data_IF_464082564114
#
_entry.id   IF_464082564114
#
_cell.length_a   1.000
_cell.length_b   1.000
_cell.length_c   1.000
_cell.angle_alpha   90.00
_cell.angle_beta   90.00
_cell.angle_gamma   90.00
#
_symmetry.space_group_name_H-M   'P 1'
#
loop_
_entity.id
_entity.type
_entity.pdbx_description
1 polymer ?
#
# COMPACT_ATOMS: atom_id res chain seq x y z
N UNK A 1 -16.01 10.21 -4.89
CA UNK A 1 -14.32 10.00 -4.71
C UNK A 1 -14.01 10.34 -3.01
N UNK A 2 -14.25 8.99 -2.24
CA UNK A 2 -13.57 8.90 -1.19
C UNK A 2 -12.18 9.04 -1.52
N UNK A 3 -11.00 9.08 -0.69
CA UNK A 3 -9.52 9.28 -0.64
C UNK A 3 -9.02 7.62 -1.10
N UNK A 4 -8.75 7.25 -2.08
CA UNK A 4 -7.98 6.29 -2.25
C UNK A 4 -7.79 5.20 -0.73
N UNK A 5 -6.79 6.11 -0.66
CA UNK A 5 -6.10 5.53 1.08
C UNK A 5 -7.21 4.90 1.82
N UNK A 6 -8.14 5.94 2.06
CA UNK A 6 -9.14 5.44 3.10
C UNK A 6 -9.84 4.27 2.70
N UNK A 7 -10.01 4.49 1.54
CA UNK A 7 -11.23 2.75 1.12
C UNK A 7 -10.24 1.94 0.80
N UNK A 8 -8.57 1.66 0.49
CA UNK A 8 -8.11 0.77 0.83
C UNK A 8 -7.47 0.26 1.81
N UNK A 9 -7.46 1.34 2.54
CA UNK A 9 -7.25 0.66 4.24
C UNK A 9 -8.00 0.03 5.46
N UNK A 10 -9.81 0.52 4.98
CA UNK A 10 -11.05 0.50 5.43
C UNK A 10 -11.90 -1.09 4.28
N UNK A 11 -11.11 -1.82 4.05
CA UNK A 11 -11.02 -3.18 3.38
C UNK A 11 -11.24 -4.37 4.63
N UNK A 12 -12.12 -5.31 4.67
CA UNK A 12 -11.91 -6.28 5.88
C UNK A 12 -10.37 -6.87 5.79
N UNK A 13 -10.00 -7.46 4.57
CA UNK A 13 -8.83 -8.45 4.13
C UNK A 13 -7.32 -7.56 4.60
N UNK A 14 -7.83 -6.34 4.38
CA UNK A 14 -7.10 -5.02 4.28
C UNK A 14 -6.13 -4.91 5.99
N UNK A 15 -7.33 -4.81 6.54
CA UNK A 15 -7.51 -4.24 8.49
C UNK A 15 -6.89 -5.57 9.20
N UNK A 16 -7.03 -6.71 8.44
CA UNK A 16 -6.45 -8.02 8.90
C UNK A 16 -5.06 -8.14 8.72
N UNK A 17 -4.50 -7.22 7.15
CA UNK A 17 -3.36 -7.32 7.08
C UNK A 17 -2.86 -6.26 7.74
N UNK A 18 -3.16 -4.87 8.19
CA UNK A 18 -2.45 -4.06 8.58
C UNK A 18 -2.47 -4.20 10.52
N UNK A 19 -3.38 -5.07 10.99
CA UNK A 19 -3.20 -5.48 12.02
C UNK A 19 -2.05 -6.92 12.27
N UNK A 20 -1.70 -7.90 11.69
CA UNK A 20 -0.43 -8.63 11.54
C UNK A 20 0.28 -7.76 11.15
N UNK A 21 0.71 -6.70 10.31
CA UNK A 21 2.41 -5.81 10.31
C UNK A 21 2.15 -5.24 11.50
N UNK A 22 0.97 -4.96 12.33
CA UNK A 22 1.02 -4.33 13.54
C UNK A 22 2.14 -5.00 14.60
N UNK A 23 2.26 -6.21 14.51
CA UNK A 23 2.75 -7.19 15.51
C UNK A 23 4.23 -7.34 14.93
N UNK A 24 4.57 -7.15 13.92
CA UNK A 24 5.85 -7.33 13.48
C UNK A 24 6.96 -5.98 14.16
N UNK A 25 8.02 -6.42 14.09
CA UNK A 25 9.16 -5.18 14.19
C UNK A 25 9.45 -4.09 12.80
N UNK A 26 9.94 -3.25 12.86
CA UNK A 26 9.87 -1.99 11.77
C UNK A 26 10.74 -2.56 10.24
N UNK A 27 11.56 -3.63 10.59
CA UNK A 27 12.47 -4.24 9.48
C UNK A 27 11.56 -5.22 8.79
N UNK A 28 10.60 -6.30 10.05
CA UNK A 28 9.92 -7.01 8.95
C UNK A 28 8.64 -6.68 8.79
N UNK A 29 8.34 -5.35 9.14
CA UNK A 29 6.89 -4.75 8.29
C UNK A 29 7.76 -4.10 6.45
N UNK A 30 8.95 -3.69 6.66
CA UNK A 30 8.76 -3.40 5.29
C UNK A 30 9.22 -4.61 4.38
N UNK A 31 9.51 -5.60 5.00
CA UNK A 31 10.29 -6.71 3.92
C UNK A 31 8.42 -7.54 3.80
N UNK A 32 7.21 -7.40 4.66
CA UNK A 32 6.59 -8.12 4.50
C UNK A 32 5.39 -6.86 3.27
N UNK A 33 5.36 -5.89 3.31
CA UNK A 33 4.87 -4.59 2.18
C UNK A 33 5.63 -5.06 0.90
N UNK A 34 7.00 -5.26 1.24
CA UNK A 34 8.08 -5.51 -0.36
C UNK A 34 7.03 -6.93 -0.36
N UNK A 35 6.96 -7.85 -0.39
CA UNK A 35 6.45 -9.58 -0.27
C UNK A 35 5.17 -9.00 -0.84
N UNK A 36 4.28 -8.28 -0.59
CA UNK A 36 2.87 -8.82 -0.76
C UNK A 36 3.14 -7.19 -2.33
N UNK A 37 3.64 -6.61 -2.27
CA UNK A 37 3.74 -6.09 -3.72
C UNK A 37 4.28 -6.66 -4.39
N UNK A 38 5.37 -7.71 -4.50
CA UNK A 38 6.05 -8.75 -5.45
C UNK A 38 5.43 -10.04 -5.79
N UNK A 39 4.47 -10.28 -4.52
CA UNK A 39 3.54 -11.22 -4.77
C UNK A 39 2.36 -11.31 -5.92
N UNK A 40 2.30 -9.66 -5.68
CA UNK A 40 1.12 -9.28 -6.96
C UNK A 40 1.81 -9.22 -8.39
N UNK A 41 3.14 -8.45 -8.38
CA UNK A 41 3.82 -8.63 -10.04
C UNK A 41 4.33 -10.08 -10.38
N UNK A 42 4.58 -10.72 -9.28
CA UNK A 42 5.27 -12.07 -10.02
C UNK A 42 4.84 -13.44 -9.63
N UNK A 43 3.76 -13.02 -8.98
CA UNK A 43 3.12 -14.58 -8.31
C UNK A 43 1.67 -14.56 -9.17
N UNK A 44 0.61 -15.51 -8.54
CA UNK A 44 -0.22 -15.70 -9.07
C UNK A 44 -1.43 -15.57 -7.58
N UNK A 45 -1.45 -14.29 -7.23
CA UNK A 45 -2.55 -14.12 -6.21
C UNK A 45 -3.41 -14.21 -6.34
N UNK A 46 -4.69 -14.63 -5.20
CA UNK A 46 -5.99 -14.71 -4.39
C UNK A 46 -6.10 -13.26 -4.66
N UNK A 47 -7.81 -13.28 -4.65
CA UNK A 47 -8.33 -11.72 -4.72
C UNK A 47 -7.96 -10.66 -3.51
N UNK A 48 -7.70 -11.81 -2.03
CA UNK A 48 -7.30 -11.20 -1.12
C UNK A 48 -6.23 -10.85 -1.00
N UNK A 49 -5.24 -11.41 -1.59
CA UNK A 49 -3.39 -11.23 -1.88
C UNK A 49 -3.44 -9.88 -2.81
N UNK A 50 -4.12 -9.91 -3.69
CA UNK A 50 -4.42 -8.84 -4.76
C UNK A 50 -5.10 -7.51 -3.53
N UNK A 51 -5.56 -7.79 -3.04
CA UNK A 51 -6.41 -6.37 -1.69
C UNK A 51 -5.12 -6.04 -0.72
N UNK A 52 -4.46 -6.78 -0.78
CA UNK A 52 -3.57 -7.02 0.36
C UNK A 52 -2.01 -6.05 -0.25
N UNK A 53 -1.99 -6.67 -1.91
CA UNK A 53 -0.94 -5.99 -2.28
C UNK A 53 -1.42 -4.50 -2.44
N UNK A 54 -2.32 -4.10 -2.87
CA UNK A 54 -3.03 -2.69 -3.31
C UNK A 54 -3.05 -1.99 -1.67
N UNK A 55 -2.75 -2.65 -0.43
CA UNK A 55 -2.53 -1.75 0.73
C UNK A 55 -1.45 -1.75 0.87
N UNK A 56 -0.28 -2.42 0.44
CA UNK A 56 1.22 -2.91 0.73
C UNK A 56 1.84 -1.28 -0.05
N UNK A 57 1.39 -1.57 -1.68
CA UNK A 57 1.61 -0.54 -2.49
C UNK A 57 1.45 0.90 -1.75
N UNK A 58 0.09 1.14 -1.51
CA UNK A 58 -0.36 2.42 -0.93
C UNK A 58 0.94 2.95 0.52
N UNK A 59 0.61 1.70 1.05
CA UNK A 59 1.96 1.98 2.35
C UNK A 59 3.38 2.39 1.85
N UNK A 60 3.64 2.11 0.66
CA UNK A 60 5.07 2.33 0.12
C UNK A 60 5.11 3.54 -0.63
N UNK A 61 4.18 3.84 -1.29
CA UNK A 61 3.67 5.62 -1.76
C UNK A 61 4.31 6.27 -0.43
N UNK A 62 3.05 6.08 0.57
CA UNK A 62 3.27 6.92 1.61
C UNK A 62 4.92 6.85 1.96
N UNK A 63 5.75 6.05 1.91
CA UNK A 63 6.42 6.19 2.49
C UNK A 63 7.74 6.73 1.89
N UNK A 64 7.28 6.70 0.18
CA UNK A 64 8.12 7.22 -0.63
C UNK A 64 7.39 8.69 -0.74
N UNK A 65 6.69 9.63 0.52
CA UNK A 65 6.16 10.76 0.63
C UNK A 65 4.90 10.76 -0.09
N UNK A 66 4.08 10.45 -1.24
CA UNK A 66 2.54 10.43 -1.47
C UNK A 66 1.89 11.34 -0.07
N UNK A 67 0.80 12.32 -0.81
CA UNK A 67 0.13 12.94 0.27
C UNK A 67 -1.09 11.74 0.71
N UNK A 68 -1.54 11.51 1.88
CA UNK A 68 -2.52 10.62 2.30
C UNK A 68 -3.77 11.20 3.26
N UNK A 69 -4.53 10.87 2.95
CA UNK A 69 -5.89 11.15 3.97
C UNK A 69 -6.08 10.58 5.36
N UNK A 70 -6.12 9.43 4.61
CA UNK A 70 -6.08 7.96 6.02
C UNK A 70 -5.45 8.19 7.71
N UNK A 71 -5.60 9.85 8.26
CA UNK A 71 -5.30 10.35 9.08
C UNK A 71 -5.41 9.19 10.52
N UNK A 72 -6.98 9.00 10.21
CA UNK A 72 -7.68 7.78 11.71
C UNK A 72 -7.04 6.58 11.53
N UNK A 73 -6.29 5.87 10.02
CA UNK A 73 -6.10 4.87 10.10
C UNK A 73 -4.55 4.85 10.72
N UNK A 74 -3.87 6.08 10.16
CA UNK A 74 -2.22 6.25 10.66
C UNK A 74 -2.01 6.24 12.31
N UNK A 75 -3.22 6.36 13.03
CA UNK A 75 -3.11 6.68 14.11
C UNK A 75 -3.00 5.81 15.02
N UNK A 76 -4.23 4.67 14.33
CA UNK A 76 -4.06 3.19 15.10
C UNK A 76 -3.01 1.88 14.30
N UNK A 77 -2.31 2.36 13.37
CA UNK A 77 -1.51 2.32 12.87
C UNK A 77 -0.01 2.92 12.43
N UNK A 78 0.75 3.48 13.41
CA UNK A 78 1.77 4.31 13.72
C UNK A 78 2.92 4.08 12.49
N UNK A 79 3.11 2.81 11.71
CA UNK A 79 4.52 2.21 11.21
C UNK A 79 3.92 3.32 9.60
N UNK A 80 2.53 3.43 9.31
CA UNK A 80 2.07 3.95 8.03
C UNK A 80 3.08 5.54 8.18
N UNK A 81 3.10 6.12 8.96
CA UNK A 81 4.16 7.32 8.92
C UNK A 81 5.37 7.16 9.49
N UNK A 82 5.61 6.35 10.25
CA UNK A 82 7.10 6.52 11.42
C UNK A 82 8.25 5.76 10.10
N UNK A 83 7.83 5.13 9.34
CA UNK A 83 8.79 4.52 8.08
C UNK A 83 8.74 5.10 6.74
N UNK A 84 8.42 6.80 6.80
CA UNK A 84 8.55 7.65 5.80
C UNK A 84 10.39 7.64 5.66
N UNK A 85 10.81 7.51 4.16
CA UNK A 85 11.99 6.85 4.17
C UNK A 85 12.71 6.15 4.22
N UNK A 86 11.68 4.58 4.44
CA UNK A 86 12.53 3.14 4.03
C UNK A 86 12.15 2.41 3.03
N UNK A 87 11.73 3.39 2.19
CA UNK A 87 11.08 2.65 0.63
C UNK A 87 12.64 2.32 -0.21
N UNK A 88 12.34 1.10 -0.45
CA UNK A 88 14.00 0.49 -1.37
C UNK A 88 13.38 1.10 -2.60
N UNK A 89 14.25 0.81 -3.92
CA UNK A 89 14.12 1.19 -5.52
C UNK A 89 12.96 -0.37 -5.24
N UNK A 90 13.54 -1.58 -4.93
CA UNK A 90 12.44 -2.99 -5.99
C UNK A 90 10.96 -2.81 -4.73
N UNK A 91 10.75 -1.98 -3.90
CA UNK A 91 9.46 -1.76 -3.39
C UNK A 91 9.02 -0.99 -3.90
N UNK A 92 9.76 0.82 -4.69
CA UNK A 92 9.01 1.10 -5.56
C UNK A 92 8.82 1.18 -6.60
N UNK A 93 9.37 -0.12 -7.21
CA UNK A 93 9.04 -0.66 -8.61
C UNK A 93 7.92 -1.55 -8.50
N UNK A 94 7.48 -2.76 -7.85
CA UNK A 94 6.62 -3.08 -7.59
C UNK A 94 5.54 -2.38 -7.30
N UNK A 95 5.64 -1.60 -5.81
CA UNK A 95 4.54 -0.66 -6.27
C UNK A 95 3.88 0.29 -6.86
N UNK A 96 4.47 0.65 -7.99
CA UNK A 96 4.05 1.29 -8.89
C UNK A 96 3.06 0.68 -10.02
N UNK A 97 4.29 -0.98 -10.30
CA UNK A 97 3.11 -1.75 -10.85
C UNK A 97 1.69 -1.92 -10.44
N UNK A 98 1.59 -2.27 -9.10
CA UNK A 98 0.20 -2.62 -8.37
C UNK A 98 -0.41 -1.40 -8.57
N UNK A 99 -0.23 0.09 -8.43
CA UNK A 99 -0.66 1.62 -8.66
C UNK A 99 -1.24 1.56 -9.90
N UNK A 100 -0.10 1.36 -10.91
CA UNK A 100 -0.61 1.27 -12.31
C UNK A 100 -1.61 0.37 -12.28
N UNK A 101 -1.82 -0.53 -12.30
CA UNK A 101 -2.72 -1.58 -12.36
C UNK A 101 -3.99 -1.07 -11.78
N UNK A 102 -4.40 -0.62 -10.76
CA UNK A 102 -5.48 -0.16 -10.29
C UNK A 102 -6.34 1.17 -10.88
N UNK A 103 -5.38 2.07 -11.56
CA UNK A 103 -5.57 3.39 -12.18
C UNK A 103 -6.28 2.93 -13.20
N UNK A 104 -5.21 1.66 -13.83
CA UNK A 104 -6.06 1.44 -15.32
C UNK A 104 -7.71 0.44 -15.30
N UNK A 105 -8.18 0.32 -13.91
CA UNK A 105 -9.24 -0.58 -13.50
C UNK A 105 -10.27 0.97 -13.97
N UNK A 106 -11.79 -0.04 -14.80
CA UNK A 106 -12.60 0.93 -14.89
C UNK A 106 -13.36 2.01 -13.96
N UNK A 107 -12.89 1.62 -12.70
CA UNK A 107 -13.81 2.96 -11.49
C UNK A 107 -12.74 4.15 -11.85
N UNK A 108 -13.68 4.89 -12.33
CA UNK A 108 -13.47 6.79 -12.55
C UNK A 108 -13.21 7.03 -11.40
N UNK A 109 -13.76 7.06 -10.10
CA UNK A 109 -13.72 7.16 -9.03
C UNK A 109 -12.13 6.71 -8.16
N UNK A 110 -11.53 6.38 -8.51
CA UNK A 110 -10.28 5.51 -7.63
C UNK A 110 -9.42 6.66 -8.75
N UNK A 111 -8.52 7.36 -7.74
CA UNK A 111 -7.46 8.26 -7.96
C UNK A 111 -6.68 8.13 -7.08
N UNK A 112 -5.05 7.59 -8.06
CA UNK A 112 -4.18 6.86 -7.51
C UNK A 112 -2.95 7.94 -7.44
N UNK A 113 -3.59 8.79 -8.67
CA UNK A 113 -1.73 9.43 -9.42
C UNK A 113 -1.03 10.35 -8.67
N UNK A 114 -1.07 10.61 -7.47
CA UNK A 114 -0.21 10.77 -6.30
C UNK A 114 0.37 10.46 -5.32
N UNK A 115 -0.11 8.60 -5.38
CA UNK A 115 0.72 7.77 -4.93
C UNK A 115 1.57 7.19 -6.06
N UNK A 116 1.18 6.62 -7.50
CA UNK A 116 2.20 6.60 -8.42
C UNK A 116 3.51 7.57 -9.01
N UNK A 117 2.86 8.82 -8.74
CA UNK A 117 3.86 9.66 -8.40
C UNK A 117 5.55 9.70 -7.78
N UNK A 118 4.50 9.88 -6.31
CA UNK A 118 5.87 9.42 -5.21
C UNK A 118 6.86 8.19 -5.59
N UNK A 119 6.13 6.79 -6.22
CA UNK A 119 7.38 5.75 -6.30
C UNK A 119 7.65 5.55 -7.89
N UNK A 120 7.57 6.53 -8.37
CA UNK A 120 8.29 6.78 -9.76
C UNK A 120 9.59 7.59 -9.70
#
# INVERSE_FOLDING_TARGET
MAAWDIEVFSRETNVDFLDDLANLDSEDIIEAVEDACQLVVNGNPTADEIDNGQCAATIAAIWAGAPFSASETADEYPYIRELVGSTSEELAENALVVLQAVSETEDEDIDVEAFIEAVS
#
